data_IF_572743539697
#
_entry.id   IF_572743539697
#
_cell.length_a   1.000
_cell.length_b   1.000
_cell.length_c   1.000
_cell.angle_alpha   90.00
_cell.angle_beta   90.00
_cell.angle_gamma   90.00
#
_symmetry.space_group_name_H-M   'P 1'
#
loop_
_entity.id
_entity.type
_entity.pdbx_description
1 polymer ?
#
# COMPACT_ATOMS: atom_id res chain seq x y z
N UNK A 1 -32.94 -1.61 -30.11
CA UNK A 1 -31.71 -0.37 -30.30
C UNK A 1 -31.13 -0.89 -29.10
N UNK A 2 -29.71 -1.68 -29.42
CA UNK A 2 -28.73 -1.55 -28.65
C UNK A 2 -28.14 -0.27 -28.96
N UNK A 3 -27.53 0.35 -27.80
CA UNK A 3 -26.80 1.32 -27.79
C UNK A 3 -25.84 1.50 -27.88
N UNK A 4 -25.12 1.84 -29.15
CA UNK A 4 -23.50 1.32 -29.29
C UNK A 4 -22.98 2.20 -27.91
N UNK A 5 -21.83 0.96 -27.20
CA UNK A 5 -21.28 1.32 -26.22
C UNK A 5 -20.13 2.31 -26.41
N UNK A 6 -20.03 3.42 -25.84
CA UNK A 6 -18.97 5.04 -26.54
C UNK A 6 -17.42 4.24 -26.35
N UNK A 7 -16.60 3.87 -27.12
CA UNK A 7 -15.79 3.79 -27.20
C UNK A 7 -14.65 4.58 -26.04
N UNK A 8 -14.17 2.97 -24.90
CA UNK A 8 -13.82 3.82 -23.51
C UNK A 8 -11.73 3.56 -23.74
N UNK A 9 -10.71 4.46 -23.20
CA UNK A 9 -9.66 3.94 -23.06
C UNK A 9 -9.41 3.08 -21.57
N UNK A 10 -8.13 2.66 -21.18
CA UNK A 10 -7.99 1.51 -20.36
C UNK A 10 -8.45 2.01 -19.22
N UNK A 11 -8.02 3.08 -19.04
CA UNK A 11 -7.92 4.57 -17.52
C UNK A 11 -9.57 4.44 -17.68
N UNK A 12 -10.48 5.05 -18.63
CA UNK A 12 -11.83 4.82 -18.24
C UNK A 12 -12.35 4.17 -17.75
N UNK A 13 -11.85 2.63 -18.51
CA UNK A 13 -12.46 1.49 -17.81
C UNK A 13 -12.48 1.18 -16.51
N UNK A 14 -11.04 1.39 -15.70
CA UNK A 14 -10.82 0.96 -14.63
C UNK A 14 -11.05 2.63 -13.58
N UNK A 15 -11.15 3.83 -14.47
CA UNK A 15 -11.65 4.42 -12.91
C UNK A 15 -13.21 4.32 -12.58
N UNK A 16 -14.07 3.88 -14.13
CA UNK A 16 -15.24 4.06 -14.03
C UNK A 16 -15.94 2.75 -13.39
N UNK A 17 -15.29 1.82 -13.18
CA UNK A 17 -15.74 0.64 -12.14
C UNK A 17 -15.20 0.73 -10.78
N UNK A 18 -14.12 1.85 -10.75
CA UNK A 18 -13.53 2.16 -9.19
C UNK A 18 -14.48 3.56 -8.70
N UNK A 19 -14.78 4.67 -9.53
CA UNK A 19 -15.58 5.16 -8.92
C UNK A 19 -17.19 5.14 -8.63
N UNK A 20 -16.90 4.93 -6.68
CA UNK A 20 -17.76 5.13 -6.24
C UNK A 20 -18.70 6.38 -5.99
N UNK A 21 -18.10 7.89 -6.10
CA UNK A 21 -18.86 8.84 -6.13
C UNK A 21 -18.29 10.12 -6.47
N UNK A 22 -18.64 10.93 -7.09
CA UNK A 22 -18.03 11.95 -7.98
C UNK A 22 -19.31 13.18 -7.06
N UNK A 23 -18.41 13.91 -6.33
CA UNK A 23 -18.98 15.73 -6.02
C UNK A 23 -19.24 16.03 -7.37
N UNK A 24 -20.14 17.69 -6.72
CA UNK A 24 -20.42 18.86 -8.04
C UNK A 24 -19.39 19.55 -8.57
N UNK A 25 -18.17 19.41 -7.78
CA UNK A 25 -16.94 19.64 -7.93
C UNK A 25 -16.50 19.12 -8.77
N UNK A 26 -16.30 17.90 -9.10
CA UNK A 26 -15.30 16.69 -10.16
C UNK A 26 -15.21 15.88 -9.06
N UNK A 27 -14.74 16.21 -7.53
CA UNK A 27 -13.86 15.35 -7.02
C UNK A 27 -14.66 14.23 -6.98
N UNK A 28 -13.68 12.78 -6.84
CA UNK A 28 -14.16 11.39 -6.94
C UNK A 28 -13.47 10.77 -6.19
N UNK A 29 -14.65 10.08 -5.54
CA UNK A 29 -14.01 9.05 -4.14
C UNK A 29 -13.77 7.98 -5.10
N UNK A 30 -13.03 7.33 -4.91
CA UNK A 30 -12.33 5.74 -5.39
C UNK A 30 -12.22 4.50 -4.74
N UNK A 31 -12.71 3.60 -5.01
CA UNK A 31 -12.68 2.03 -4.22
C UNK A 31 -11.28 1.53 -4.25
N UNK A 32 -10.42 1.26 -2.88
CA UNK A 32 -9.33 0.76 -3.68
C UNK A 32 -9.01 -0.47 -2.71
N UNK A 33 -8.44 -1.29 -4.48
CA UNK A 33 -8.74 -2.59 -4.01
C UNK A 33 -7.55 -3.17 -3.44
N UNK A 34 -6.51 -2.32 -3.38
CA UNK A 34 -5.07 -3.10 -2.47
C UNK A 34 -4.35 -1.63 -1.65
N UNK A 35 -3.50 -1.44 -0.92
CA UNK A 35 -3.06 -0.82 -0.11
C UNK A 35 -1.86 -1.20 0.07
N UNK A 36 -0.74 -0.73 -1.10
CA UNK A 36 0.32 -1.18 -0.27
C UNK A 36 1.04 -0.29 0.28
N UNK A 37 2.01 -0.51 1.35
CA UNK A 37 2.22 0.12 2.87
C UNK A 37 3.60 -0.24 3.58
N UNK A 38 4.78 1.33 3.43
CA UNK A 38 5.57 0.77 3.43
C UNK A 38 5.83 1.98 5.28
N UNK A 39 7.20 2.13 5.43
CA UNK A 39 8.04 2.85 6.71
C UNK A 39 8.36 4.43 6.62
N UNK A 40 8.08 4.81 5.32
CA UNK A 40 8.38 6.00 5.32
C UNK A 40 7.12 6.86 5.55
N UNK A 41 5.98 6.94 5.03
CA UNK A 41 5.06 7.60 4.99
C UNK A 41 3.85 7.27 6.22
N UNK A 42 3.97 5.85 6.45
CA UNK A 42 2.98 5.02 6.84
C UNK A 42 2.99 5.28 8.69
N UNK A 43 4.33 5.80 9.16
CA UNK A 43 4.20 6.21 10.70
C UNK A 43 3.70 7.32 11.28
N UNK A 44 3.09 8.06 10.09
CA UNK A 44 2.19 9.53 10.87
C UNK A 44 0.36 9.00 10.30
N UNK A 45 0.13 7.87 9.55
CA UNK A 45 -1.16 7.13 9.24
C UNK A 45 -1.54 6.36 10.64
N UNK A 46 -0.53 5.51 10.59
CA UNK A 46 -0.98 4.73 11.87
C UNK A 46 -0.67 5.38 13.79
N UNK A 47 -0.07 6.24 13.41
CA UNK A 47 0.07 7.02 14.70
C UNK A 47 -1.65 7.94 14.20
N UNK A 48 -2.37 8.29 13.79
CA UNK A 48 -3.40 9.30 12.97
C UNK A 48 -4.68 8.33 13.53
N UNK A 49 -4.67 7.03 13.07
CA UNK A 49 -5.66 5.85 13.69
C UNK A 49 -5.50 5.68 14.97
N UNK A 50 -4.42 5.47 15.88
CA UNK A 50 -4.41 5.33 16.97
C UNK A 50 -4.58 6.60 18.33
N UNK A 51 -4.55 7.61 17.81
CA UNK A 51 -5.40 8.74 18.30
C UNK A 51 -6.89 9.43 18.43
N UNK A 52 -6.94 8.53 17.06
CA UNK A 52 -8.35 8.07 16.87
C UNK A 52 -8.98 7.16 17.23
N UNK A 53 -8.38 6.38 18.10
CA UNK A 53 -9.16 5.21 18.19
C UNK A 53 -9.70 4.23 17.39
N UNK A 54 -9.11 4.54 15.97
CA UNK A 54 -9.93 3.57 14.99
C UNK A 54 -9.00 2.31 14.58
N UNK A 55 -9.24 1.29 13.61
CA UNK A 55 -8.49 0.52 13.30
C UNK A 55 -8.44 0.91 11.71
N UNK A 56 -7.68 -0.07 11.71
CA UNK A 56 -7.33 -0.21 10.03
C UNK A 56 -9.32 -1.27 9.07
N UNK A 57 -9.89 -0.73 8.50
CA UNK A 57 -10.87 -0.90 7.49
C UNK A 57 -10.78 -2.34 6.77
N UNK A 58 -10.36 -2.27 5.92
CA UNK A 58 -9.79 -3.66 5.44
C UNK A 58 -8.00 -4.51 5.28
N UNK A 59 -8.10 -4.94 6.55
CA UNK A 59 -6.94 -5.93 7.30
C UNK A 59 -6.36 -6.35 5.41
N UNK A 60 -7.16 -7.15 4.80
CA UNK A 60 -7.38 -7.90 3.80
C UNK A 60 -7.08 -7.44 2.44
N UNK A 61 -7.03 -5.69 2.42
CA UNK A 61 -6.36 -5.38 1.13
C UNK A 61 -4.97 -4.60 1.34
N UNK A 62 -4.73 -4.85 2.85
CA UNK A 62 -2.89 -4.17 3.03
C UNK A 62 -1.85 -4.92 2.96
N UNK A 63 -1.11 -4.70 2.13
CA UNK A 63 0.00 -5.52 1.88
C UNK A 63 1.58 -4.61 2.30
N UNK A 64 2.44 -4.78 3.20
CA UNK A 64 3.10 -3.99 3.78
C UNK A 64 4.85 -4.63 3.36
N UNK A 65 5.76 -3.93 3.35
CA UNK A 65 7.36 -3.93 3.18
C UNK A 65 8.15 -3.05 3.48
N UNK A 66 9.57 -3.63 4.02
CA UNK A 66 10.15 -2.55 4.40
C UNK A 66 10.78 -2.65 2.99
N UNK A 67 10.97 -0.50 2.26
CA UNK A 67 11.34 -0.83 1.28
C UNK A 67 12.45 0.79 1.04
N UNK A 68 12.00 1.97 1.48
CA UNK A 68 13.14 3.02 1.11
C UNK A 68 14.34 2.91 2.08
N UNK A 69 14.09 2.44 3.42
CA UNK A 69 15.38 2.68 4.25
C UNK A 69 16.17 1.58 4.78
N UNK A 70 15.70 0.46 3.73
CA UNK A 70 16.51 -0.84 3.79
C UNK A 70 18.02 -0.80 3.22
N UNK A 71 19.39 -1.63 3.11
CA UNK A 71 20.59 -1.11 3.02
C UNK A 71 20.51 -2.26 1.71
N UNK A 72 20.91 -1.45 0.33
CA UNK A 72 21.50 -2.17 -0.71
C UNK A 72 22.81 -2.96 -0.32
N UNK A 73 23.51 -3.01 0.29
CA UNK A 73 24.80 -3.56 0.17
C UNK A 73 24.95 -3.77 2.32
N UNK A 74 25.87 -5.36 2.30
CA UNK A 74 26.06 -5.31 3.40
C UNK A 74 25.05 -5.80 4.42
N UNK A 75 23.92 -6.81 3.52
CA UNK A 75 23.30 -7.04 4.59
C UNK A 75 22.76 -7.62 5.55
N UNK A 76 23.97 -8.42 5.94
CA UNK A 76 24.61 -8.96 7.27
C UNK A 76 24.10 -8.09 8.24
N UNK A 77 24.96 -6.95 8.18
CA UNK A 77 25.28 -5.89 8.83
C UNK A 77 24.04 -5.33 9.37
N UNK A 78 22.81 -5.53 9.16
CA UNK A 78 21.53 -4.76 9.24
C UNK A 78 21.65 -2.86 9.01
N UNK A 79 20.14 -2.72 9.11
CA UNK A 79 20.26 -1.14 9.10
C UNK A 79 21.17 -0.27 10.10
N UNK A 80 21.60 0.45 9.03
CA UNK A 80 23.38 1.38 9.99
C UNK A 80 22.78 2.45 10.85
N UNK A 81 22.01 3.12 9.45
CA UNK A 81 21.26 4.32 9.76
C UNK A 81 20.40 4.40 11.42
N UNK A 82 20.52 5.14 11.94
CA UNK A 82 19.34 4.81 13.38
C UNK A 82 18.29 5.36 12.73
N UNK A 83 17.85 6.50 12.04
CA UNK A 83 16.84 7.13 11.31
C UNK A 83 16.33 5.93 10.70
N UNK A 84 17.20 5.51 9.90
CA UNK A 84 16.04 4.28 8.83
C UNK A 84 15.86 3.44 9.72
N UNK A 85 16.55 2.67 10.36
CA UNK A 85 16.10 1.64 11.28
C UNK A 85 14.98 1.59 12.18
N UNK A 86 14.98 3.11 12.44
CA UNK A 86 13.82 3.77 13.66
C UNK A 86 12.77 3.18 12.50
N UNK A 87 12.37 4.22 11.58
CA UNK A 87 10.89 4.13 10.52
C UNK A 87 10.92 2.25 10.65
N UNK A 88 11.76 1.57 10.12
CA UNK A 88 11.80 0.03 9.59
C UNK A 88 10.92 -0.42 11.08
N UNK A 89 11.70 -0.52 12.29
CA UNK A 89 11.16 -0.89 13.58
C UNK A 89 10.08 -0.13 13.45
N UNK A 90 9.35 0.63 13.46
CA UNK A 90 8.33 1.48 12.90
C UNK A 90 7.25 0.69 13.14
N UNK A 91 7.69 0.91 11.18
CA UNK A 91 6.61 -0.21 10.73
C UNK A 91 6.36 -1.30 10.94
N UNK A 92 7.22 -2.38 11.39
CA UNK A 92 7.05 -3.88 12.18
C UNK A 92 6.16 -3.89 13.44
N UNK A 93 6.37 -2.96 13.86
CA UNK A 93 5.34 -2.26 15.16
C UNK A 93 3.92 -2.36 14.73
N UNK A 94 3.92 -1.31 13.99
CA UNK A 94 2.69 -1.14 13.72
C UNK A 94 1.92 -2.15 12.77
N UNK A 95 2.60 -2.69 12.04
CA UNK A 95 1.75 -4.15 11.44
C UNK A 95 0.86 -5.30 12.70
N UNK A 96 2.26 -5.20 13.60
CA UNK A 96 1.83 -6.44 14.57
C UNK A 96 0.95 -5.73 15.07
N UNK A 97 0.51 -4.79 15.38
CA UNK A 97 -0.69 -3.94 15.96
C UNK A 97 -1.92 -3.90 15.39
N UNK A 98 -1.64 -3.40 13.94
CA UNK A 98 -2.80 -3.38 13.03
C UNK A 98 -3.29 -4.34 12.57
N UNK A 99 -2.09 -4.93 11.89
CA UNK A 99 -2.17 -6.39 11.25
C UNK A 99 -2.49 -5.95 9.59
N UNK A 100 -1.98 -6.60 8.61
CA UNK A 100 -2.11 -6.92 6.96
C UNK A 100 -2.16 -8.37 6.33
N UNK A 101 -2.74 -8.11 5.27
CA UNK A 101 -3.14 -9.75 4.31
C UNK A 101 -1.68 -10.55 4.16
N UNK A 102 -0.57 -9.38 4.24
CA UNK A 102 0.81 -10.06 3.81
C UNK A 102 1.65 -9.07 4.59
N UNK A 103 3.09 -9.41 4.84
CA UNK A 103 3.99 -8.78 5.39
C UNK A 103 5.44 -9.18 4.91
N UNK A 104 6.29 -8.63 4.20
CA UNK A 104 7.83 -8.46 4.13
C UNK A 104 8.43 -7.74 4.86
N UNK A 105 9.02 -8.49 5.95
CA UNK A 105 9.93 -7.45 6.50
C UNK A 105 11.14 -7.34 5.97
N UNK A 106 12.77 -6.72 6.12
CA UNK A 106 13.42 -6.42 6.16
C UNK A 106 14.19 -7.80 5.98
N UNK A 107 15.23 -8.23 5.26
CA UNK A 107 15.48 -9.53 4.94
C UNK A 107 14.65 -10.60 4.72
N UNK A 108 13.42 -10.41 4.49
CA UNK A 108 12.33 -11.78 3.70
C UNK A 108 12.34 -11.53 2.25
N UNK A 109 12.17 -12.90 2.02
CA UNK A 109 12.37 -13.12 0.35
C UNK A 109 11.64 -12.34 -0.68
N UNK A 110 10.65 -12.08 0.07
CA UNK A 110 9.29 -11.08 -1.10
C UNK A 110 9.70 -9.50 -0.53
N UNK A 111 10.35 -9.68 0.73
CA UNK A 111 10.94 -7.71 0.51
C UNK A 111 11.89 -7.17 -0.42
N UNK A 112 10.94 -6.08 -0.60
CA UNK A 112 11.67 -5.14 -2.09
C UNK A 112 10.86 -3.51 -2.10
N UNK A 113 10.99 -2.96 -2.84
CA UNK A 113 10.36 -1.85 -3.23
C UNK A 113 8.61 -2.14 -3.59
N UNK A 114 7.95 -1.21 -2.83
CA UNK A 114 6.91 -1.54 -3.51
C UNK A 114 5.67 -2.05 -4.93
N UNK A 115 6.90 -1.16 -5.95
CA UNK A 115 6.19 -1.13 -7.27
C UNK A 115 6.95 -2.40 -8.12
N UNK A 116 7.76 -3.13 -7.36
CA UNK A 116 7.79 -4.74 -7.70
C UNK A 116 7.33 -5.30 -7.23
N UNK A 117 7.33 -5.52 -5.70
CA UNK A 117 6.97 -6.53 -4.21
C UNK A 117 5.44 -6.28 -4.83
N UNK A 118 4.76 -5.73 -5.15
CA UNK A 118 3.40 -5.57 -5.63
C UNK A 118 2.72 -6.73 -7.00
N UNK A 119 3.77 -6.78 -8.13
CA UNK A 119 3.18 -7.19 -9.10
C UNK A 119 3.59 -9.15 -8.95
N UNK A 120 5.18 -8.88 -8.14
CA UNK A 120 5.83 -10.30 -8.13
C UNK A 120 5.42 -11.00 -6.99
N UNK A 121 4.51 -10.38 -5.98
CA UNK A 121 4.07 -11.10 -5.21
C UNK A 121 2.39 -11.46 -5.40
N UNK A 122 1.92 -11.53 -6.59
CA UNK A 122 0.43 -11.01 -7.05
C UNK A 122 -0.53 -10.13 -5.99
N UNK A 123 -0.17 -9.05 -5.67
CA UNK A 123 -0.96 -8.20 -4.60
C UNK A 123 -1.40 -6.97 -5.33
N UNK A 124 -0.85 -6.99 -6.68
CA UNK A 124 -1.78 -5.82 -7.70
C UNK A 124 -1.22 -6.80 -9.07
N UNK A 125 -2.44 -6.48 -9.66
CA UNK A 125 -2.58 -7.22 -10.51
C UNK A 125 -3.55 -6.06 -11.65
N UNK A 126 -3.08 -5.96 -13.11
CA UNK A 126 -4.03 -5.04 -14.59
C UNK A 126 -5.47 -4.58 -13.71
N UNK A 127 -6.03 -3.64 -13.83
CA UNK A 127 -7.44 -3.48 -13.70
C UNK A 127 -7.53 -3.22 -12.45
N UNK A 128 -6.19 -3.39 -11.25
CA UNK A 128 -7.20 -3.04 -9.73
C UNK A 128 -6.17 -1.57 -9.61
N UNK A 129 -6.77 -1.06 -8.57
CA UNK A 129 -6.90 0.34 -7.60
C UNK A 129 -5.86 0.10 -6.54
#
# INVERSE_FOLDING_TARGET
>A
MTSAATAQTLYDKIWNEHAVHTEDDGTTVLYIDRHLVHEVTSPQAFEGLKMAGRKLWRIDSVVSTADHNTPTNDWDKGIQDPISKLQVDTLDSNIKEFGALAYFPFKDKGQGIVHVMGPEQGATLPGMT
#
